data_IF_880039983280
#
_entry.id   IF_880039983280
#
_cell.length_a   1.000
_cell.length_b   1.000
_cell.length_c   1.000
_cell.angle_alpha   90.00
_cell.angle_beta   90.00
_cell.angle_gamma   90.00
#
_symmetry.space_group_name_H-M   'P 1'
#
loop_
_entity.id
_entity.type
_entity.pdbx_description
1 polymer ?
#
# COMPACT_ATOMS: atom_id res chain seq x y z
N UNK A 1 -22.62 21.48 109.25
CA UNK A 1 -21.70 22.36 108.50
C UNK A 1 -21.38 23.83 109.22
N UNK A 2 -19.67 23.78 108.96
CA UNK A 2 -18.99 24.60 109.85
C UNK A 2 -19.49 26.37 109.38
N UNK A 3 -19.30 27.35 109.97
CA UNK A 3 -20.00 28.68 109.58
C UNK A 3 -18.44 28.88 108.88
N UNK A 4 -17.14 28.11 108.79
CA UNK A 4 -16.38 28.49 107.53
C UNK A 4 -16.35 27.80 106.12
N UNK A 5 -16.89 27.01 106.23
CA UNK A 5 -17.16 25.85 104.96
C UNK A 5 -18.51 26.55 103.84
N UNK A 6 -19.21 27.82 105.21
CA UNK A 6 -19.79 28.27 104.00
C UNK A 6 -19.73 30.00 103.56
N UNK A 7 -18.76 30.62 104.63
CA UNK A 7 -17.98 31.72 103.87
C UNK A 7 -17.15 31.58 103.13
N UNK A 8 -16.26 30.24 102.88
CA UNK A 8 -15.82 30.20 101.86
C UNK A 8 -16.85 29.93 100.37
N UNK A 9 -17.46 28.96 100.41
CA UNK A 9 -18.80 28.61 99.42
C UNK A 9 -19.63 30.29 98.82
N UNK A 10 -19.27 31.23 99.94
CA UNK A 10 -19.64 32.53 99.47
C UNK A 10 -18.98 33.21 98.94
N UNK A 11 -17.85 33.32 99.33
CA UNK A 11 -16.94 34.17 98.55
C UNK A 11 -16.22 33.18 97.41
N UNK A 12 -16.21 32.14 97.13
CA UNK A 12 -15.83 31.69 95.51
C UNK A 12 -17.05 31.90 94.54
N UNK A 13 -18.34 31.75 95.49
CA UNK A 13 -19.75 32.45 94.49
C UNK A 13 -19.29 33.85 94.18
N UNK A 14 -18.95 34.52 95.02
CA UNK A 14 -18.69 36.22 94.42
C UNK A 14 -17.72 36.40 93.77
N UNK A 15 -16.55 35.87 93.72
CA UNK A 15 -14.86 35.31 92.53
C UNK A 15 -15.86 35.03 91.20
N UNK A 16 -16.66 33.95 91.32
CA UNK A 16 -17.03 32.79 90.14
C UNK A 16 -18.47 34.20 89.47
N UNK A 17 -18.98 35.15 90.12
CA UNK A 17 -20.05 35.84 89.89
C UNK A 17 -19.23 37.73 89.26
N UNK A 18 -17.86 37.90 89.78
CA UNK A 18 -17.18 38.80 89.46
C UNK A 18 -16.44 38.68 88.03
N UNK A 19 -16.35 37.41 87.70
CA UNK A 19 -15.56 36.64 86.80
C UNK A 19 -17.06 36.44 85.70
N UNK A 20 -18.34 36.56 85.46
CA UNK A 20 -18.90 36.40 84.94
C UNK A 20 -19.40 37.80 84.40
N UNK A 21 -19.39 39.07 84.99
CA UNK A 21 -19.19 40.06 85.09
C UNK A 21 -18.91 41.43 84.47
N UNK A 22 -17.12 40.13 84.37
CA UNK A 22 -16.00 40.62 83.97
C UNK A 22 -16.02 40.40 82.21
N UNK A 23 -16.97 39.26 81.99
CA UNK A 23 -17.14 39.13 80.18
C UNK A 23 -18.00 40.24 79.62
N UNK A 24 -17.26 41.02 78.80
CA UNK A 24 -17.67 41.68 77.78
C UNK A 24 -18.61 40.68 76.81
N UNK A 25 -19.97 40.42 77.01
CA UNK A 25 -20.76 39.37 76.29
C UNK A 25 -21.10 39.60 74.77
N UNK A 26 -20.80 41.28 74.70
CA UNK A 26 -21.17 42.18 73.44
C UNK A 26 -19.86 41.88 72.35
N UNK A 27 -18.56 41.79 73.04
CA UNK A 27 -17.38 41.91 72.17
C UNK A 27 -17.02 40.37 71.63
N UNK A 28 -17.57 39.49 73.13
CA UNK A 28 -17.65 38.02 72.46
C UNK A 28 -18.41 37.70 71.71
N UNK A 29 -19.76 38.22 71.77
CA UNK A 29 -20.92 38.19 70.18
C UNK A 29 -20.90 38.70 68.93
N UNK A 30 -19.90 39.62 69.03
CA UNK A 30 -19.63 40.53 68.05
C UNK A 30 -18.56 39.78 67.02
N UNK A 31 -17.36 39.38 68.07
CA UNK A 31 -15.86 38.27 67.44
C UNK A 31 -16.74 36.56 66.98
N UNK A 32 -17.96 36.37 67.73
CA UNK A 32 -18.35 34.93 67.46
C UNK A 32 -18.95 35.11 65.84
N UNK A 33 -19.93 36.39 65.65
CA UNK A 33 -20.33 36.49 64.89
C UNK A 33 -19.78 36.96 63.37
N UNK A 34 -18.81 38.10 63.66
CA UNK A 34 -17.46 38.24 62.44
C UNK A 34 -17.18 37.00 61.33
N UNK A 35 -16.73 35.81 63.18
CA UNK A 35 -15.75 34.35 62.71
C UNK A 35 -16.96 33.69 61.75
N UNK A 36 -18.18 33.63 62.46
CA UNK A 36 -19.56 32.57 61.65
C UNK A 36 -19.40 33.47 60.09
N UNK A 37 -19.67 34.81 59.78
CA UNK A 37 -19.77 35.20 58.33
C UNK A 37 -18.63 35.23 57.57
N UNK A 38 -17.10 35.00 58.05
CA UNK A 38 -16.08 34.84 57.69
C UNK A 38 -16.09 33.67 56.97
N UNK A 39 -16.27 32.74 58.16
CA UNK A 39 -16.59 31.36 57.23
C UNK A 39 -18.00 30.74 56.52
N UNK A 40 -18.94 31.39 56.58
CA UNK A 40 -19.64 31.31 55.55
C UNK A 40 -19.76 31.97 54.06
N UNK A 41 -18.76 32.68 54.27
CA UNK A 41 -18.43 33.52 53.00
C UNK A 41 -17.27 32.58 51.99
N UNK A 42 -16.70 32.17 52.73
CA UNK A 42 -15.42 31.55 52.51
C UNK A 42 -16.01 30.15 51.56
N UNK A 43 -17.38 29.42 52.52
CA UNK A 43 -17.65 28.78 51.84
C UNK A 43 -19.28 28.80 50.67
N UNK A 44 -19.43 29.96 50.66
CA UNK A 44 -20.13 30.79 49.46
C UNK A 44 -19.48 30.82 48.17
N UNK A 45 -18.77 31.43 48.49
CA UNK A 45 -17.31 31.94 47.48
C UNK A 45 -16.92 30.14 46.98
N UNK A 46 -16.40 29.73 47.50
CA UNK A 46 -15.72 28.41 47.15
C UNK A 46 -16.86 27.21 46.38
N UNK A 47 -18.58 27.23 46.92
CA UNK A 47 -19.08 26.99 46.48
C UNK A 47 -19.89 27.17 44.55
N UNK A 48 -19.27 28.35 44.63
CA UNK A 48 -19.78 29.45 43.36
C UNK A 48 -18.84 29.01 42.69
N UNK A 49 -17.36 29.07 43.14
CA UNK A 49 -15.98 28.75 42.04
C UNK A 49 -15.77 27.16 41.56
N UNK A 50 -16.76 26.55 42.93
CA UNK A 50 -16.87 24.79 41.83
C UNK A 50 -17.64 25.14 41.14
N UNK A 51 -18.91 25.11 40.88
CA UNK A 51 -20.18 25.79 39.97
C UNK A 51 -19.84 26.15 38.84
N UNK A 52 -18.80 27.24 38.70
CA UNK A 52 -18.65 27.61 37.48
C UNK A 52 -17.02 26.84 36.85
N UNK A 53 -16.67 26.08 37.67
CA UNK A 53 -15.27 25.08 37.13
C UNK A 53 -15.98 24.32 36.76
N UNK A 54 -16.70 23.69 36.94
CA UNK A 54 -17.73 22.22 36.82
C UNK A 54 -18.43 22.80 35.28
N UNK A 55 -19.15 23.94 35.28
CA UNK A 55 -19.89 24.64 34.15
C UNK A 55 -18.63 24.49 32.99
N UNK A 56 -17.41 25.14 33.22
CA UNK A 56 -16.39 25.43 31.80
C UNK A 56 -15.74 23.74 31.84
N UNK A 57 -15.54 22.93 33.29
CA UNK A 57 -14.74 21.63 32.72
C UNK A 57 -15.59 20.98 31.53
N UNK A 58 -16.54 20.80 31.27
CA UNK A 58 -17.64 20.12 30.91
C UNK A 58 -17.14 20.38 29.00
N UNK A 59 -17.29 21.80 28.83
CA UNK A 59 -17.30 22.02 27.50
C UNK A 59 -15.76 22.36 26.73
N UNK A 60 -14.57 22.31 27.87
CA UNK A 60 -13.34 22.28 27.58
C UNK A 60 -12.90 20.44 27.51
N UNK A 61 -13.55 19.60 28.40
CA UNK A 61 -13.23 18.47 28.26
C UNK A 61 -13.65 17.52 27.06
N UNK A 62 -15.27 18.34 26.14
CA UNK A 62 -15.52 17.99 24.99
C UNK A 62 -14.70 18.09 24.05
N UNK A 63 -14.90 20.05 24.19
CA UNK A 63 -13.50 20.11 23.59
C UNK A 63 -12.11 19.61 22.57
N UNK A 64 -11.54 19.35 24.37
CA UNK A 64 -10.46 18.14 24.07
C UNK A 64 -10.44 17.16 23.66
N UNK A 65 -11.45 16.36 23.94
CA UNK A 65 -12.03 15.19 23.04
C UNK A 65 -12.23 15.64 21.34
N UNK A 66 -12.82 15.83 20.91
CA UNK A 66 -13.13 16.50 19.92
C UNK A 66 -12.17 16.79 18.95
N UNK A 67 -11.15 18.02 19.43
CA UNK A 67 -9.93 17.83 18.89
C UNK A 67 -8.96 16.88 18.53
N UNK A 68 -8.96 16.28 20.01
CA UNK A 68 -8.00 14.72 19.86
C UNK A 68 -8.93 13.86 18.99
N UNK A 69 -9.92 13.51 18.66
CA UNK A 69 -10.53 12.69 17.47
C UNK A 69 -10.15 13.53 16.12
N UNK A 70 -10.16 14.26 15.83
CA UNK A 70 -9.74 15.17 14.99
C UNK A 70 -8.14 15.42 14.62
N UNK A 71 -7.44 14.91 15.38
CA UNK A 71 -6.39 14.99 15.49
C UNK A 71 -5.72 13.58 15.00
N UNK A 72 -6.48 12.95 15.80
CA UNK A 72 -6.10 10.88 15.61
C UNK A 72 -6.67 11.20 14.14
N UNK A 73 -7.85 10.99 14.25
CA UNK A 73 -8.32 10.62 12.41
C UNK A 73 -7.99 11.51 11.37
N UNK A 74 -7.44 12.74 11.73
CA UNK A 74 -6.73 12.99 10.29
C UNK A 74 -5.46 12.88 10.08
N UNK A 75 -4.12 12.06 10.82
CA UNK A 75 -3.21 11.79 10.70
C UNK A 75 -3.71 11.06 9.70
N UNK A 76 -3.55 10.87 8.21
CA UNK A 76 -3.50 10.52 7.52
C UNK A 76 -1.92 10.09 7.27
N UNK A 77 -1.30 9.23 7.83
CA UNK A 77 -0.16 8.52 7.50
C UNK A 77 0.54 9.32 5.98
N UNK A 78 1.77 9.62 6.11
CA UNK A 78 1.71 10.20 4.43
C UNK A 78 2.55 8.67 4.00
N UNK A 79 1.50 7.86 2.87
CA UNK A 79 2.26 6.53 2.92
C UNK A 79 3.52 6.80 2.07
N UNK A 80 4.79 6.18 2.13
CA UNK A 80 5.86 6.23 1.27
C UNK A 80 6.19 5.31 0.33
N UNK A 81 5.86 5.01 -0.82
CA UNK A 81 6.23 4.61 -1.96
C UNK A 81 7.87 3.97 -2.11
N UNK A 82 8.12 2.57 -2.22
CA UNK A 82 9.48 2.48 -2.33
C UNK A 82 9.25 1.87 -3.81
N UNK A 83 10.14 2.07 -5.20
CA UNK A 83 10.05 2.01 -6.11
C UNK A 83 11.22 0.35 -6.77
N UNK A 84 11.01 -0.55 -7.45
CA UNK A 84 11.80 -1.47 -8.11
C UNK A 84 12.16 -1.49 -9.33
N UNK A 85 13.36 -1.61 -9.76
CA UNK A 85 13.30 -1.96 -11.23
C UNK A 85 13.83 -2.62 -11.67
N UNK A 86 13.52 -3.86 -12.63
CA UNK A 86 14.49 -4.73 -13.08
C UNK A 86 15.19 -4.41 -13.95
N UNK A 87 16.63 -4.13 -14.46
CA UNK A 87 17.40 -3.86 -15.64
C UNK A 87 16.57 -4.47 -16.57
N UNK A 88 17.32 -4.02 -17.93
CA UNK A 88 16.72 -4.67 -19.64
C UNK A 88 17.83 -6.16 -19.24
N UNK A 89 16.81 -6.95 -19.71
CA UNK A 89 17.98 -8.29 -19.69
C UNK A 89 17.97 -9.47 -18.17
N UNK A 90 17.10 -8.39 -17.58
CA UNK A 90 17.08 -9.59 -16.18
C UNK A 90 16.06 -9.35 -15.77
N UNK A 91 15.84 -10.50 -14.70
CA UNK A 91 14.81 -11.47 -13.86
C UNK A 91 14.82 -11.10 -12.16
N UNK A 92 14.13 -10.31 -11.30
CA UNK A 92 14.30 -10.11 -10.51
C UNK A 92 12.95 -10.46 -9.18
N UNK A 93 13.58 -11.84 -8.18
CA UNK A 93 12.95 -11.91 -7.58
C UNK A 93 12.48 -10.95 -5.92
N UNK A 94 11.33 -10.62 -5.69
CA UNK A 94 11.63 -10.20 -4.88
C UNK A 94 9.90 -9.94 -3.45
N UNK A 95 10.55 -9.94 -2.46
CA UNK A 95 9.61 -10.38 -1.08
C UNK A 95 8.46 -8.76 -0.82
N UNK A 96 7.52 -8.48 -0.99
CA UNK A 96 6.67 -7.67 -0.46
C UNK A 96 6.37 -7.10 0.92
N UNK A 97 6.08 -6.15 1.36
CA UNK A 97 6.12 -5.98 3.16
C UNK A 97 4.98 -7.01 3.68
N UNK A 98 4.08 -7.47 3.31
CA UNK A 98 2.86 -8.64 3.26
C UNK A 98 3.56 -9.81 3.22
N UNK A 99 4.22 -9.84 2.64
CA UNK A 99 5.21 -11.52 2.34
C UNK A 99 4.78 -12.33 1.45
N UNK A 100 4.22 -11.13 0.51
CA UNK A 100 4.21 -11.61 -1.26
C UNK A 100 5.32 -11.76 -1.88
N UNK A 101 5.58 -12.65 -2.69
CA UNK A 101 6.94 -12.51 -3.57
C UNK A 101 6.65 -12.02 -5.25
N UNK A 102 7.21 -11.43 -5.54
CA UNK A 102 6.71 -10.83 -6.71
C UNK A 102 7.90 -11.60 -8.01
N UNK A 103 8.31 -11.90 -9.20
CA UNK A 103 9.03 -11.87 -10.02
C UNK A 103 8.64 -10.45 -10.97
N UNK A 104 10.02 -9.75 -11.30
CA UNK A 104 9.92 -8.59 -12.56
C UNK A 104 10.67 -9.12 -13.45
N UNK A 105 9.99 -8.83 -14.78
CA UNK A 105 10.71 -9.66 -15.75
C UNK A 105 11.49 -8.13 -16.22
N UNK A 106 12.38 -8.18 -17.50
CA UNK A 106 13.27 -7.45 -18.11
C UNK A 106 12.70 -6.30 -18.05
N UNK A 107 13.28 -5.15 -17.65
CA UNK A 107 12.36 -3.57 -17.80
C UNK A 107 10.92 -3.30 -17.28
N UNK A 108 10.71 -4.04 -16.48
CA UNK A 108 9.96 -3.58 -15.33
C UNK A 108 10.05 -2.56 -14.16
N UNK A 109 8.81 -2.34 -14.15
CA UNK A 109 9.12 -1.36 -12.52
C UNK A 109 7.56 -1.28 -12.08
N UNK A 110 7.83 -1.75 -10.43
CA UNK A 110 7.17 -2.12 -9.47
C UNK A 110 6.84 -1.06 -8.55
N UNK A 111 6.08 -0.30 -8.26
CA UNK A 111 5.80 0.63 -6.99
C UNK A 111 4.67 0.46 -6.10
N UNK A 112 5.10 0.42 -4.85
CA UNK A 112 4.36 -0.43 -3.90
C UNK A 112 4.72 0.56 -2.70
N UNK A 113 3.64 0.74 -1.86
CA UNK A 113 3.78 1.36 -0.44
C UNK A 113 4.65 0.71 0.20
N UNK A 114 5.77 1.33 1.31
CA UNK A 114 6.70 1.00 2.44
C UNK A 114 5.83 -0.20 3.13
N UNK A 115 4.65 0.56 3.31
CA UNK A 115 3.65 -0.49 4.74
C UNK A 115 2.14 -0.27 3.94
N UNK A 116 1.72 -1.51 3.97
CA UNK A 116 0.48 -1.19 3.06
C UNK A 116 -1.04 -1.19 4.06
N UNK A 117 -1.87 -0.33 3.52
CA UNK A 117 -2.74 0.32 4.53
C UNK A 117 -3.68 -0.96 4.76
N UNK A 118 -4.58 -0.65 6.11
CA UNK A 118 -5.06 -1.58 6.73
C UNK A 118 -6.52 -2.24 6.23
N UNK A 119 -6.99 -1.58 4.88
CA UNK A 119 -8.61 -2.16 4.08
C UNK A 119 -7.68 -3.05 2.38
N UNK A 120 -6.44 -2.41 2.37
CA UNK A 120 -5.96 -2.68 1.24
C UNK A 120 -4.93 -3.24 0.70
N UNK A 121 -4.27 -4.15 0.07
CA UNK A 121 -2.74 -3.80 -0.33
C UNK A 121 -2.74 -3.56 -1.68
N UNK A 122 -1.90 -2.48 -1.75
CA UNK A 122 -2.13 -2.38 -3.48
C UNK A 122 -0.37 -1.70 -4.35
N UNK A 123 -0.36 -2.04 -5.93
CA UNK A 123 0.51 -1.43 -5.96
C UNK A 123 0.62 -1.37 -7.15
N UNK A 124 1.55 -0.62 -7.88
CA UNK A 124 1.39 0.16 -9.48
C UNK A 124 2.50 -0.98 -10.06
N UNK A 125 1.99 -1.51 -11.55
CA UNK A 125 2.90 -2.45 -12.24
C UNK A 125 3.06 -1.79 -13.97
N UNK A 126 4.21 -1.58 -14.46
CA UNK A 126 4.72 -0.94 -15.33
C UNK A 126 5.59 -2.07 -15.89
N UNK A 127 5.48 -3.34 -17.00
CA UNK A 127 6.09 -4.15 -17.54
C UNK A 127 5.49 -5.51 -17.00
N UNK A 128 6.08 -6.00 -16.96
CA UNK A 128 5.37 -7.63 -16.73
C UNK A 128 6.19 -8.24 -15.44
N UNK A 129 4.80 -8.60 -14.41
CA UNK A 129 5.37 -9.21 -13.28
C UNK A 129 4.51 -11.13 -12.94
N UNK A 130 5.11 -11.58 -12.30
CA UNK A 130 4.67 -12.31 -11.93
C UNK A 130 4.30 -12.47 -10.41
N UNK A 131 2.80 -12.90 -10.05
CA UNK A 131 2.94 -12.90 -8.48
C UNK A 131 2.25 -13.82 -7.38
N UNK A 132 2.49 -14.02 -6.78
CA UNK A 132 2.63 -15.48 -5.46
C UNK A 132 2.02 -14.38 -3.97
N UNK A 133 0.42 -14.35 -4.18
CA UNK A 133 -0.04 -13.34 -3.24
C UNK A 133 -0.09 -13.88 -2.01
N UNK A 134 0.18 -13.44 -0.38
CA UNK A 134 -0.21 -13.97 0.42
C UNK A 134 -1.59 -13.73 0.73
N UNK A 135 -2.33 -14.93 1.39
CA UNK A 135 -3.82 -15.56 1.55
C UNK A 135 -4.05 -14.63 2.94
N UNK A 136 -5.32 -13.63 2.10
CA UNK A 136 -5.34 -12.52 2.70
C UNK A 136 -7.01 -12.21 2.09
N UNK A 137 -8.79 -13.04 3.24
CA UNK A 137 -9.47 -12.60 2.97
C UNK A 137 -10.13 -10.94 3.16
N UNK A 138 -9.83 -10.60 4.30
CA UNK A 138 -10.02 -9.65 4.43
C UNK A 138 -9.50 -8.35 4.00
N UNK A 139 -8.15 -8.59 3.87
CA UNK A 139 -7.41 -7.37 2.83
C UNK A 139 -6.79 -7.63 1.14
N UNK A 140 -7.41 -7.25 0.32
CA UNK A 140 -7.49 -8.18 -0.91
C UNK A 140 -6.18 -6.95 -1.77
N UNK A 141 -5.40 -7.61 -2.20
CA UNK A 141 -4.61 -7.09 -3.30
C UNK A 141 -5.24 -7.05 -4.56
N UNK A 142 -3.85 -5.70 -4.80
CA UNK A 142 -4.47 -4.96 -6.16
C UNK A 142 -3.66 -4.86 -6.56
N UNK A 143 -3.09 -4.94 -8.04
CA UNK A 143 -2.35 -4.70 -8.94
C UNK A 143 -2.98 -3.38 -10.29
N UNK A 144 -2.55 -2.46 -10.10
CA UNK A 144 -3.04 -1.15 -10.91
C UNK A 144 -1.79 -1.05 -12.51
N UNK A 145 -2.19 -1.11 -13.33
CA UNK A 145 -1.40 -0.76 -14.51
C UNK A 145 -1.77 0.76 -15.34
N UNK A 146 -0.66 1.37 -15.95
CA UNK A 146 -0.86 2.45 -16.03
C UNK A 146 -2.18 2.92 -16.94
N UNK A 147 -2.95 1.77 -18.10
CA UNK A 147 -4.01 1.98 -18.60
C UNK A 147 -5.37 2.09 -18.06
N UNK A 148 -5.30 2.05 -16.09
CA UNK A 148 -6.77 1.68 -15.59
C UNK A 148 -7.03 0.57 -15.34
N UNK A 149 -6.30 -0.51 -15.81
CA UNK A 149 -6.65 -1.70 -15.46
C UNK A 149 -6.50 -2.39 -14.67
N UNK A 150 -7.44 -2.68 -13.56
CA UNK A 150 -6.51 -3.47 -12.03
C UNK A 150 -7.16 -5.19 -11.75
N UNK A 151 -6.44 -5.75 -11.22
CA UNK A 151 -6.28 -6.76 -11.12
C UNK A 151 -6.38 -7.27 -9.88
N UNK A 152 -7.39 -7.62 -8.98
CA UNK A 152 -7.45 -7.84 -7.52
C UNK A 152 -7.86 -9.49 -7.18
N UNK A 153 -7.19 -9.81 -6.23
CA UNK A 153 -6.98 -11.38 -5.57
C UNK A 153 -6.75 -11.18 -4.13
N UNK A 154 -6.99 -12.35 -3.41
CA UNK A 154 -6.93 -12.38 -1.83
C UNK A 154 -5.91 -14.08 -1.74
N UNK A 155 -5.49 -14.06 -2.89
CA UNK A 155 -4.38 -15.28 -2.40
C UNK A 155 -4.27 -16.18 -3.62
N UNK A 156 -3.78 -15.80 -4.54
CA UNK A 156 -3.10 -16.52 -5.97
C UNK A 156 -2.11 -16.03 -6.80
N UNK A 157 -2.20 -16.94 -7.59
CA UNK A 157 -0.29 -17.22 -8.41
C UNK A 157 -0.80 -16.70 -10.09
N UNK A 158 -0.42 -15.61 -10.30
CA UNK A 158 -0.92 -15.42 -11.96
C UNK A 158 0.46 -14.22 -12.16
N UNK A 159 0.11 -13.91 -13.73
CA UNK A 159 1.26 -13.40 -14.68
C UNK A 159 0.47 -11.89 -14.87
N UNK A 160 1.09 -10.77 -14.72
CA UNK A 160 0.45 -9.16 -15.63
C UNK A 160 1.05 -8.97 -16.34
N UNK A 161 1.39 -9.16 -17.47
CA UNK A 161 2.06 -8.65 -18.92
C UNK A 161 1.27 -7.09 -19.17
N UNK A 162 2.08 -5.89 -18.68
CA UNK A 162 1.81 -4.32 -19.17
C UNK A 162 2.38 -3.60 -19.75
N UNK A 163 3.30 -4.06 -20.62
CA UNK A 163 4.75 -3.12 -21.30
C UNK A 163 3.33 -2.13 -21.89
N UNK A 164 3.85 -0.58 -22.07
CA UNK A 164 3.42 0.20 -22.29
C UNK A 164 3.40 0.11 -24.02
N UNK A 165 4.61 -0.25 -24.36
CA UNK A 165 4.97 -0.64 -26.04
C UNK A 165 4.00 -2.39 -26.70
N UNK A 166 3.64 -2.70 -25.84
CA UNK A 166 2.74 -3.71 -25.95
C UNK A 166 1.03 -3.20 -26.53
N UNK A 167 0.85 -3.95 -27.75
CA UNK A 167 -0.76 -3.83 -27.87
C UNK A 167 -1.86 -4.10 -27.16
N UNK A 168 -1.45 -5.00 -26.26
CA UNK A 168 -2.81 -5.75 -25.10
C UNK A 168 -1.96 -5.73 -23.34
N UNK A 169 -2.95 -5.30 -22.84
CA UNK A 169 -2.42 -6.07 -21.17
C UNK A 169 -3.01 -7.35 -21.17
N UNK A 170 -2.20 -8.39 -20.65
CA UNK A 170 -2.52 -9.52 -20.72
C UNK A 170 -2.49 -10.00 -19.08
N UNK A 171 -3.22 -10.75 -18.50
CA UNK A 171 -3.47 -11.55 -17.49
C UNK A 171 -3.60 -13.15 -17.35
N UNK A 172 -2.87 -13.71 -17.19
CA UNK A 172 -3.08 -14.99 -16.79
C UNK A 172 -2.97 -15.68 -15.29
N UNK A 173 -3.83 -17.04 -15.13
CA UNK A 173 -4.07 -17.36 -13.62
C UNK A 173 -3.45 -18.67 -13.47
N UNK A 174 -2.65 -18.76 -13.09
CA UNK A 174 -2.07 -20.30 -12.44
C UNK A 174 -2.73 -20.67 -11.61
N UNK A 175 -2.91 -20.29 -10.08
CA UNK A 175 -3.84 -20.67 -8.89
C UNK A 175 -4.75 -19.84 -8.51
N UNK A 176 -5.94 -20.48 -7.87
CA UNK A 176 -6.64 -19.51 -7.29
C UNK A 176 -8.09 -18.42 -7.88
N UNK A 177 -8.11 -17.66 -7.61
CA UNK A 177 -9.31 -16.79 -8.44
C UNK A 177 -8.53 -15.49 -8.87
N UNK A 178 -8.11 -14.90 -9.79
CA UNK A 178 -8.32 -13.46 -10.09
C UNK A 178 -9.47 -12.53 -10.68
N UNK A 179 -9.51 -11.34 -10.51
CA UNK A 179 -10.99 -10.41 -10.77
C UNK A 179 -10.22 -9.56 -11.63
N UNK A 180 -10.43 -9.00 -12.91
CA UNK A 180 -9.82 -8.04 -13.46
C UNK A 180 -11.19 -7.03 -13.77
N UNK A 181 -10.35 -5.97 -13.24
CA UNK A 181 -11.35 -4.94 -13.57
C UNK A 181 -10.85 -3.77 -14.82
N UNK A 182 -11.54 -3.80 -15.45
CA UNK A 182 -11.49 -2.65 -17.06
C UNK A 182 -11.59 -1.17 -16.79
N UNK A 183 -10.74 -0.48 -17.24
CA UNK A 183 -11.28 0.80 -17.34
C UNK A 183 -12.52 1.35 -17.75
N UNK A 184 -13.54 0.66 -18.22
CA UNK A 184 -14.97 0.82 -18.37
C UNK A 184 -15.89 -0.11 -17.27
N UNK A 185 -15.03 0.04 -15.97
CA UNK A 185 -15.74 -0.41 -14.99
C UNK A 185 -16.31 -2.22 -15.07
N UNK A 186 -16.19 -3.04 -15.75
CA UNK A 186 -16.05 -4.07 -16.07
C UNK A 186 -15.68 -5.08 -15.51
N UNK A 187 -15.87 -6.28 -14.81
CA UNK A 187 -15.17 -7.05 -14.01
C UNK A 187 -15.40 -8.30 -14.50
N UNK A 188 -14.27 -8.77 -14.85
CA UNK A 188 -14.03 -10.38 -15.59
C UNK A 188 -13.03 -10.97 -14.82
N UNK A 189 -14.02 -12.14 -14.70
CA UNK A 189 -13.62 -13.54 -13.32
C UNK A 189 -12.22 -14.33 -14.54
N UNK A 190 -11.19 -14.74 -13.82
CA UNK A 190 -10.37 -15.30 -14.62
C UNK A 190 -10.57 -17.08 -13.67
N UNK A 191 -10.33 -18.23 -14.03
CA UNK A 191 -10.46 -19.28 -13.70
C UNK A 191 -8.73 -20.22 -13.67
N UNK A 192 -8.13 -20.96 -12.93
CA UNK A 192 -7.15 -21.54 -13.33
C UNK A 192 -6.72 -22.29 -14.62
N UNK A 193 -5.84 -21.37 -15.41
CA UNK A 193 -5.70 -21.76 -16.73
C UNK A 193 -6.45 -21.00 -18.13
N UNK A 194 -7.12 -19.83 -17.75
CA UNK A 194 -7.89 -18.86 -18.53
C UNK A 194 -6.76 -17.90 -18.48
N UNK A 195 -6.23 -17.02 -19.56
CA UNK A 195 -5.74 -15.60 -19.81
C UNK A 195 -7.08 -14.74 -20.00
N UNK A 196 -6.87 -13.34 -19.88
CA UNK A 196 -7.20 -12.10 -20.68
C UNK A 196 -6.27 -11.33 -21.05
N UNK A 197 -6.83 -11.42 -22.51
CA UNK A 197 -6.45 -10.14 -23.21
C UNK A 197 -7.15 -8.97 -23.40
N UNK A 198 -6.76 -7.59 -22.88
CA UNK A 198 -7.56 -6.15 -23.08
C UNK A 198 -6.74 -5.71 -23.75
N UNK A 199 -7.39 -4.99 -25.02
CA UNK A 199 -6.56 -4.59 -26.33
C UNK A 199 -7.07 -2.87 -25.94
N UNK A 200 -5.51 -2.02 -26.29
CA UNK A 200 -5.50 -1.43 -25.22
C UNK A 200 -6.23 -0.22 -26.64
N UNK A 201 -6.20 -0.44 -27.83
CA UNK A 201 -6.58 0.45 -28.76
C UNK A 201 -8.30 0.37 -28.87
N UNK A 202 -9.05 -0.65 -29.07
CA UNK A 202 -10.31 -1.06 -29.06
C UNK A 202 -11.14 -0.95 -28.03
N UNK A 203 -10.20 -1.06 -26.63
CA UNK A 203 -10.89 -1.19 -25.17
C UNK A 203 -11.78 -2.36 -25.07
N UNK A 204 -11.04 -3.56 -26.07
CA UNK A 204 -12.14 -4.71 -25.40
C UNK A 204 -11.45 -6.06 -25.05
N UNK A 205 -11.89 -6.66 -24.49
CA UNK A 205 -11.56 -7.86 -23.49
C UNK A 205 -11.73 -9.01 -24.44
N UNK A 206 -10.93 -10.04 -24.66
CA UNK A 206 -10.73 -11.43 -24.99
C UNK A 206 -10.61 -12.02 -23.63
N UNK A 207 -11.34 -13.20 -23.48
CA UNK A 207 -11.11 -13.89 -22.84
C UNK A 207 -10.44 -15.81 -23.06
N UNK A 208 -9.25 -16.42 -22.98
CA UNK A 208 -9.15 -17.58 -23.57
C UNK A 208 -8.38 -18.76 -22.42
N UNK A 209 -8.82 -19.81 -23.02
CA UNK A 209 -7.66 -20.95 -22.20
C UNK A 209 -6.40 -20.69 -23.02
N UNK A 210 -4.99 -21.10 -22.05
CA UNK A 210 -3.96 -20.56 -22.70
C UNK A 210 -2.85 -21.78 -21.74
N UNK A 211 -1.86 -22.42 -22.27
CA UNK A 211 -0.55 -22.89 -21.71
C UNK A 211 -0.25 -21.76 -20.95
N UNK A 212 -0.31 -22.42 -19.26
CA UNK A 212 0.02 -21.19 -18.38
C UNK A 212 1.79 -21.34 -18.19
N UNK A 213 1.69 -22.51 -18.29
CA UNK A 213 3.56 -22.61 -18.24
C UNK A 213 4.41 -22.00 -19.51
N UNK A 214 3.85 -21.93 -20.35
CA UNK A 214 4.56 -20.88 -21.94
C UNK A 214 4.23 -19.73 -21.55
N UNK A 215 3.96 -19.17 -20.68
CA UNK A 215 3.55 -17.83 -20.38
C UNK A 215 4.15 -17.14 -18.97
N UNK A 216 4.72 -18.16 -18.10
CA UNK A 216 4.97 -17.65 -16.33
C UNK A 216 6.84 -17.99 -16.44
N UNK A 217 7.26 -18.90 -17.86
CA UNK A 217 8.36 -19.91 -18.01
C UNK A 217 10.04 -19.02 -17.61
N UNK A 218 9.75 -17.23 -18.27
CA UNK A 218 10.53 -16.57 -18.20
C UNK A 218 10.88 -16.64 -16.71
N UNK A 219 9.94 -16.40 -15.89
CA UNK A 219 10.78 -16.13 -14.17
C UNK A 219 11.90 -17.40 -13.69
N UNK A 220 11.61 -18.36 -14.89
CA UNK A 220 12.38 -19.48 -14.47
C UNK A 220 13.73 -19.37 -15.20
N UNK A 221 14.09 -18.33 -16.01
CA UNK A 221 15.13 -18.18 -17.08
C UNK A 221 14.95 -18.73 -18.10
N UNK A 222 13.56 -19.41 -18.47
CA UNK A 222 12.86 -20.02 -19.79
C UNK A 222 12.09 -19.30 -20.71
N UNK A 223 12.76 -19.61 -22.06
CA UNK A 223 11.74 -19.17 -22.89
C UNK A 223 11.02 -19.76 -23.65
N UNK A 224 9.82 -19.96 -23.63
CA UNK A 224 8.95 -21.32 -23.93
C UNK A 224 7.93 -20.58 -24.73
N UNK A 225 7.56 -21.20 -26.05
CA UNK A 225 6.69 -20.85 -27.21
C UNK A 225 6.14 -22.05 -27.52
N UNK A 226 4.85 -21.74 -27.47
CA UNK A 226 3.66 -22.40 -27.67
C UNK A 226 2.77 -22.14 -28.38
N UNK A 227 2.67 -22.59 -29.98
CA UNK A 227 2.00 -21.87 -31.17
C UNK A 227 1.96 -20.18 -30.94
N UNK A 228 3.36 -19.96 -31.25
CA UNK A 228 3.78 -18.14 -30.86
C UNK A 228 4.06 -17.56 -32.07
N UNK A 229 3.41 -16.54 -32.16
CA UNK A 229 3.61 -15.68 -33.71
C UNK A 229 5.22 -15.37 -33.52
N UNK A 230 6.31 -15.68 -34.72
CA UNK A 230 7.20 -15.03 -35.06
C UNK A 230 7.30 -13.32 -34.49
N UNK A 231 6.49 -12.72 -34.76
CA UNK A 231 6.54 -11.10 -33.81
C UNK A 231 6.67 -11.39 -32.77
N UNK A 232 5.67 -12.18 -31.95
CA UNK A 232 5.55 -12.07 -30.38
C UNK A 232 7.13 -12.52 -29.85
N UNK A 233 8.04 -13.62 -30.80
CA UNK A 233 9.06 -14.11 -30.51
C UNK A 233 9.94 -13.16 -30.26
N UNK A 234 10.13 -12.21 -31.61
CA UNK A 234 10.90 -11.19 -31.45
C UNK A 234 10.49 -10.33 -30.15
N UNK A 235 9.82 -9.83 -30.32
CA UNK A 235 9.35 -9.24 -29.06
C UNK A 235 9.45 -9.28 -27.34
N UNK A 236 9.92 -10.86 -27.31
CA UNK A 236 10.03 -11.67 -25.94
C UNK A 236 12.13 -11.50 -26.14
N UNK A 237 12.67 -11.67 -27.06
CA UNK A 237 13.60 -11.24 -27.42
C UNK A 237 14.44 -10.62 -27.27
N UNK A 238 13.77 -9.26 -27.91
CA UNK A 238 14.42 -8.16 -27.20
C UNK A 238 14.19 -7.80 -26.57
N UNK A 239 13.29 -7.95 -25.18
CA UNK A 239 13.03 -7.91 -23.52
C UNK A 239 14.66 -8.84 -23.06
N UNK A 240 14.64 -10.20 -23.68
CA UNK A 240 15.48 -10.82 -22.97
C UNK A 240 16.84 -10.69 -23.02
N UNK A 241 17.26 -10.50 -24.32
CA UNK A 241 18.51 -10.19 -24.50
C UNK A 241 18.91 -8.45 -24.51
N UNK A 242 17.98 -7.79 -24.47
CA UNK A 242 18.19 -6.39 -24.69
C UNK A 242 18.71 -5.69 -25.97
N UNK A 243 18.07 -5.75 -26.87
CA UNK A 243 18.43 -6.10 -27.98
C UNK A 243 17.09 -5.07 -28.73
N UNK A 244 17.59 -4.40 -29.87
CA UNK A 244 16.41 -3.82 -30.79
C UNK A 244 16.50 -4.78 -32.06
N UNK A 245 15.15 -5.67 -32.61
CA UNK A 245 14.87 -6.17 -33.79
C UNK A 245 14.08 -5.35 -34.52
N UNK A 246 14.52 -5.58 -35.77
CA UNK A 246 13.95 -4.64 -36.99
C UNK A 246 13.02 -5.95 -37.95
N UNK A 247 12.26 -6.38 -37.98
CA UNK A 247 11.55 -7.55 -38.56
C UNK A 247 10.68 -6.50 -39.71
N UNK A 248 10.95 -7.29 -41.23
CA UNK A 248 10.57 -6.87 -41.91
C UNK A 248 10.16 -8.16 -43.09
N UNK A 249 8.53 -7.89 -43.11
CA UNK A 249 8.13 -9.71 -43.37
C UNK A 249 7.85 -9.05 -44.62
N UNK A 250 8.47 -9.67 -45.77
CA UNK A 250 7.95 -9.77 -47.18
C UNK A 250 6.85 -10.63 -47.39
N UNK A 251 6.88 -11.23 -47.27
CA UNK A 251 6.42 -12.53 -47.54
C UNK A 251 5.30 -12.72 -47.21
N UNK A 252 3.99 -11.81 -46.83
CA UNK A 252 3.19 -11.84 -45.62
C UNK A 252 2.54 -12.93 -45.22
N UNK A 253 3.47 -13.92 -44.78
CA UNK A 253 3.35 -15.74 -44.27
C UNK A 253 3.20 -14.96 -42.96
N UNK A 254 2.17 -15.67 -41.93
CA UNK A 254 2.48 -16.24 -40.52
C UNK A 254 3.28 -17.08 -40.42
N UNK A 255 4.06 -17.17 -39.37
CA UNK A 255 4.99 -18.49 -39.07
C UNK A 255 4.89 -18.40 -37.66
N UNK A 256 4.31 -19.16 -36.70
CA UNK A 256 3.97 -19.93 -35.45
C UNK A 256 5.28 -20.83 -34.91
N UNK A 257 5.50 -20.65 -34.22
CA UNK A 257 6.70 -21.63 -33.26
C UNK A 257 6.45 -22.72 -31.89
N UNK A 258 6.89 -23.80 -31.86
CA UNK A 258 6.20 -24.26 -30.36
C UNK A 258 8.49 -24.60 -30.29
N UNK A 259 8.94 -23.77 -29.09
CA UNK A 259 10.24 -23.88 -28.90
C UNK A 259 10.57 -23.58 -27.36
N UNK A 260 11.38 -24.21 -26.79
CA UNK A 260 12.12 -23.73 -25.21
C UNK A 260 13.22 -23.54 -25.57
N UNK A 261 13.60 -22.13 -24.96
CA UNK A 261 14.81 -22.12 -24.82
C UNK A 261 15.52 -21.50 -23.62
N UNK A 262 16.63 -21.86 -23.31
CA UNK A 262 16.85 -22.03 -21.68
C UNK A 262 18.48 -20.86 -21.85
N UNK A 263 19.62 -21.93 -22.50
CA UNK A 263 21.09 -21.15 -22.05
C UNK A 263 21.51 -20.92 -23.48
N UNK A 264 20.83 -20.80 -24.40
CA UNK A 264 20.87 -20.50 -25.79
C UNK A 264 21.04 -19.29 -26.05
N UNK A 265 22.09 -18.69 -26.80
CA UNK A 265 22.93 -17.31 -27.12
C UNK A 265 21.46 -16.96 -28.30
N UNK A 266 21.43 -15.74 -28.02
CA UNK A 266 20.12 -14.64 -29.27
C UNK A 266 20.64 -15.38 -30.53
N UNK A 267 21.91 -15.42 -31.22
CA UNK A 267 22.62 -15.95 -32.59
C UNK A 267 21.92 -17.45 -32.72
N UNK A 268 22.15 -18.33 -31.64
CA UNK A 268 22.03 -19.42 -31.76
C UNK A 268 20.08 -19.92 -32.03
N UNK A 269 19.42 -18.56 -31.55
CA UNK A 269 18.06 -18.70 -31.07
C UNK A 269 17.89 -18.10 -32.94
N UNK A 270 18.24 -16.91 -33.01
CA UNK A 270 17.95 -16.31 -34.64
C UNK A 270 18.33 -17.70 -35.79
N UNK A 271 19.78 -18.57 -35.37
CA UNK A 271 19.81 -19.56 -36.27
C UNK A 271 18.90 -20.59 -36.57
N UNK A 272 18.22 -21.25 -35.01
CA UNK A 272 17.03 -22.07 -35.36
C UNK A 272 15.71 -21.53 -35.79
N UNK A 273 15.58 -20.61 -35.90
CA UNK A 273 14.44 -19.65 -36.15
C UNK A 273 14.05 -19.69 -37.94
N UNK A 274 16.09 -19.33 -38.60
CA UNK A 274 16.27 -19.05 -39.80
C UNK A 274 16.34 -20.58 -40.58
N UNK A 275 16.33 -21.66 -39.97
CA UNK A 275 16.31 -23.06 -40.51
C UNK A 275 14.44 -23.57 -40.66
N UNK A 276 14.04 -22.87 -40.10
CA UNK A 276 12.26 -22.88 -40.29
C UNK A 276 12.01 -22.15 -41.22
N UNK A 277 11.89 -21.10 -41.30
CA UNK A 277 11.60 -19.91 -41.64
C UNK A 277 12.52 -19.32 -43.08
N UNK A 278 11.86 -18.87 -44.14
CA UNK A 278 12.77 -18.09 -45.36
C UNK A 278 13.25 -16.95 -44.81
N UNK A 279 14.37 -16.73 -43.59
CA UNK A 279 14.69 -15.39 -42.77
C UNK A 279 16.31 -15.49 -43.14
N UNK A 280 16.67 -14.37 -43.40
CA UNK A 280 18.10 -13.65 -42.75
C UNK A 280 18.03 -12.58 -41.73
N UNK A 281 19.36 -12.95 -40.63
CA UNK A 281 19.24 -11.99 -40.15
C UNK A 281 20.72 -11.42 -39.70
N UNK A 282 21.05 -10.40 -39.90
CA UNK A 282 22.18 -9.84 -39.30
C UNK A 282 22.12 -8.75 -37.84
N UNK A 283 23.67 -8.65 -37.13
CA UNK A 283 23.51 -8.06 -36.41
C UNK A 283 24.64 -6.47 -37.04
N UNK A 284 23.42 -5.59 -36.50
CA UNK A 284 24.20 -4.44 -36.65
C UNK A 284 25.01 -3.84 -34.71
N UNK A 285 26.65 -3.40 -35.13
CA UNK A 285 27.19 -3.87 -33.79
C UNK A 285 26.86 -2.15 -33.08
N UNK A 286 26.70 -1.76 -31.86
CA UNK A 286 26.65 -0.91 -31.34
C UNK A 286 27.30 0.42 -31.59
N UNK A 287 26.76 1.55 -31.38
CA UNK A 287 27.41 2.75 -31.71
C UNK A 287 27.67 3.65 -30.48
N UNK A 288 29.00 4.07 -29.84
CA UNK A 288 29.26 4.34 -28.77
C UNK A 288 28.49 5.94 -29.49
N UNK A 289 27.97 6.99 -27.98
CA UNK A 289 27.32 8.22 -27.71
C UNK A 289 28.43 9.15 -27.16
N UNK A 290 27.64 9.87 -27.19
CA UNK A 290 28.49 11.66 -27.01
C UNK A 290 29.09 11.59 -25.38
N UNK A 291 27.94 10.40 -24.92
CA UNK A 291 28.06 10.34 -22.87
C UNK A 291 28.85 9.12 -22.97
N UNK A 292 29.59 8.21 -23.73
CA UNK A 292 30.00 6.77 -23.57
C UNK A 292 29.33 5.91 -23.14
N UNK A 293 28.11 6.21 -23.00
CA UNK A 293 27.13 4.94 -23.36
C UNK A 293 26.97 4.53 -24.80
N UNK A 294 26.60 2.88 -24.85
CA UNK A 294 26.48 2.47 -26.46
C UNK A 294 25.35 2.28 -26.46
N UNK A 295 24.91 2.56 -27.80
CA UNK A 295 23.09 1.73 -28.53
C UNK A 295 22.96 0.52 -28.51
N UNK A 296 21.75 0.36 -28.16
CA UNK A 296 21.40 -0.93 -28.30
C UNK A 296 22.02 -1.77 -29.37
N UNK A 297 22.12 -3.36 -29.30
CA UNK A 297 22.69 -3.83 -30.41
C UNK A 297 21.01 -3.61 -31.18
N UNK A 298 21.41 -3.43 -32.68
CA UNK A 298 20.56 -3.80 -33.42
C UNK A 298 20.68 -5.68 -34.40
N UNK A 299 19.40 -5.71 -34.53
CA UNK A 299 19.42 -7.40 -35.06
C UNK A 299 17.86 -6.85 -36.24
N UNK A 300 18.57 -6.71 -37.50
CA UNK A 300 17.58 -6.90 -38.76
C UNK A 300 17.47 -8.25 -39.07
N UNK A 301 16.36 -8.44 -39.40
CA UNK A 301 15.24 -9.92 -39.84
C UNK A 301 14.44 -9.40 -41.13
N UNK A 302 15.23 -9.84 -42.16
CA UNK A 302 14.32 -9.75 -43.42
C UNK A 302 13.78 -11.49 -43.67
N UNK A 303 12.52 -11.69 -43.87
CA UNK A 303 11.90 -12.67 -44.27
C UNK A 303 11.40 -12.81 -45.66
N UNK A 304 11.30 -14.04 -46.31
CA UNK A 304 11.19 -13.77 -47.99
C UNK A 304 10.06 -14.88 -48.39
#
# INVERSE_FOLDING_TARGET
MSPESLFRKAQALGDDIREMESIDTLAAYHKAKFDINKVERKKTVYSLLMRYAALLAIPLLMTSLVLGYLYFDGAEEEVKYAEITAATGSVIRYELPDGSVVWLNAGTTLRYPTVFKKDNRSVELKGEAYFEIQADQERPFYVNTRNGLSVYVYGTKFNVNAYENDDYIETVLEKGKVNVITPNRETIVLTPGEQLLYDKQSQKSVKNKVDVYGKIAWKDGKLVFRNTPLEEIFKRLERHFNVDIQYNNRCEKEYRYRATFRDETLSQILDYLAKSAKMKWKIEESQQQADDTFTKKKIIVDLY
#
